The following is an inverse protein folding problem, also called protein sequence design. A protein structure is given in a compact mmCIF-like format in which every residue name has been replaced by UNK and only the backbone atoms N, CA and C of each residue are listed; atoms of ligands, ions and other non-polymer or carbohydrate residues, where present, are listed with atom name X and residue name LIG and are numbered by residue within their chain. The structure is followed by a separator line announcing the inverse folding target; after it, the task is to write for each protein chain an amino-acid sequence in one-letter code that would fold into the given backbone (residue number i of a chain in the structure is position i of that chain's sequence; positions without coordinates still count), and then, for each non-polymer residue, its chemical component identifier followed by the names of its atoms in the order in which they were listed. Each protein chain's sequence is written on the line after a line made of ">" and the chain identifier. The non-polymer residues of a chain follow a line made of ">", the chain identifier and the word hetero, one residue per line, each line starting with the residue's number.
data_IF_844749543354
#
_entry.id   IF_844749543354
#
_cell.length_a   1.000
_cell.length_b   1.000
_cell.length_c   1.000
_cell.angle_alpha   90.00
_cell.angle_beta   90.00
_cell.angle_gamma   90.00
#
_symmetry.space_group_name_H-M   'P 1'
#
loop_
_entity.id
_entity.type
_entity.pdbx_description
1 polymer ?
#
# COMPACT_ATOMS: atom_id res chain seq x y z
N UNK A 1 6.82 -25.23 10.51
CA UNK A 1 7.42 -25.74 8.98
C UNK A 1 6.46 -24.92 8.22
N UNK A 2 7.16 -23.74 7.71
CA UNK A 2 5.49 -23.13 6.24
C UNK A 2 5.59 -24.51 5.60
N UNK A 3 4.73 -25.15 4.68
CA UNK A 3 4.34 -25.74 3.54
C UNK A 3 5.11 -24.60 2.30
N UNK A 4 6.00 -26.03 1.39
CA UNK A 4 6.30 -25.13 -0.10
C UNK A 4 5.19 -24.76 -0.84
N UNK A 5 3.83 -25.13 -0.76
CA UNK A 5 2.78 -24.92 -1.07
C UNK A 5 2.37 -23.64 -0.75
N UNK A 6 2.58 -22.74 0.02
CA UNK A 6 2.05 -21.59 1.12
C UNK A 6 2.98 -20.66 0.55
N UNK A 7 4.36 -20.73 0.45
CA UNK A 7 5.32 -20.72 -0.31
C UNK A 7 5.24 -19.96 -1.50
N UNK A 8 5.19 -20.95 -2.49
CA UNK A 8 4.52 -21.02 -3.67
C UNK A 8 3.68 -19.84 -4.07
N UNK A 9 2.58 -20.22 -3.18
CA UNK A 9 1.15 -19.51 -3.68
C UNK A 9 1.49 -18.49 -3.15
N UNK A 10 1.89 -17.35 -1.81
CA UNK A 10 2.47 -16.03 -1.70
C UNK A 10 3.43 -15.40 -3.03
N UNK A 11 4.40 -16.25 -3.59
CA UNK A 11 5.36 -15.61 -4.52
C UNK A 11 4.52 -15.68 -6.02
N UNK A 12 3.62 -16.19 -5.94
CA UNK A 12 2.72 -15.87 -7.18
C UNK A 12 1.26 -14.46 -6.74
N UNK A 13 1.30 -14.31 -5.79
CA UNK A 13 0.72 -13.78 -5.11
C UNK A 13 1.33 -12.03 -5.09
N UNK A 14 2.70 -12.28 -4.62
CA UNK A 14 3.89 -10.96 -4.88
C UNK A 14 4.08 -10.69 -6.21
N UNK A 15 4.12 -11.87 -7.31
CA UNK A 15 4.06 -11.26 -8.65
C UNK A 15 2.82 -10.62 -9.31
N UNK A 16 2.11 -10.99 -8.86
CA UNK A 16 0.77 -10.86 -9.79
C UNK A 16 0.68 -8.96 -9.15
N UNK A 17 1.17 -9.10 -7.88
CA UNK A 17 0.73 -7.61 -7.16
C UNK A 17 1.73 -6.87 -7.74
N UNK A 18 3.27 -7.15 -8.26
CA UNK A 18 4.27 -6.51 -8.52
C UNK A 18 3.84 -6.69 -10.07
N UNK A 19 3.39 -6.92 -10.99
CA UNK A 19 3.58 -6.60 -12.74
C UNK A 19 2.15 -6.43 -13.19
N UNK A 20 0.98 -7.15 -12.40
CA UNK A 20 -0.24 -6.97 -12.76
C UNK A 20 -1.06 -5.34 -12.55
N UNK A 21 -0.59 -4.62 -11.73
CA UNK A 21 -0.98 -3.13 -12.29
C UNK A 21 -0.23 -2.20 -13.00
N UNK A 22 0.74 -2.68 -13.31
CA UNK A 22 1.66 -1.80 -14.69
C UNK A 22 1.16 -2.77 -16.31
N UNK A 23 0.43 -4.07 -16.27
CA UNK A 23 -0.33 -4.67 -17.27
C UNK A 23 -1.07 -4.40 -17.48
N UNK A 24 -2.43 -4.04 -16.69
CA UNK A 24 -3.66 -3.90 -16.95
C UNK A 24 -4.09 -2.36 -16.31
N UNK A 25 -4.76 -1.19 -16.73
CA UNK A 25 -4.84 -0.80 -16.77
C UNK A 25 -5.99 -0.21 -16.01
N UNK A 26 -7.16 -1.29 -16.06
CA UNK A 26 -8.16 -1.15 -14.69
C UNK A 26 -7.80 -1.58 -13.41
N UNK A 27 -6.70 -2.44 -13.17
CA UNK A 27 -6.28 -2.33 -12.10
C UNK A 27 -5.35 -1.78 -11.65
N UNK A 28 -4.79 -0.62 -12.75
CA UNK A 28 -3.88 0.44 -12.23
C UNK A 28 -5.08 1.67 -11.53
N UNK A 29 -5.90 1.84 -12.51
CA UNK A 29 -6.87 2.79 -12.09
C UNK A 29 -7.71 2.44 -10.64
N UNK A 30 -7.87 1.39 -9.83
CA UNK A 30 -8.46 0.63 -9.09
C UNK A 30 -6.86 -0.10 -8.18
N UNK A 31 -5.70 0.55 -7.76
CA UNK A 31 -4.75 -0.20 -6.95
C UNK A 31 -4.67 -0.53 -5.49
N UNK A 32 -6.03 0.42 -4.84
CA UNK A 32 -6.31 0.10 -3.60
C UNK A 32 -7.12 -0.92 -3.36
N UNK A 33 -7.79 -0.87 -4.42
CA UNK A 33 -8.98 -2.22 -4.21
C UNK A 33 -8.54 -3.67 -4.55
N UNK A 34 -7.52 -3.47 -5.58
CA UNK A 34 -6.50 -4.43 -6.05
C UNK A 34 -5.63 -4.75 -4.95
N UNK A 35 -4.55 -3.92 -4.15
CA UNK A 35 -4.37 -4.64 -3.61
C UNK A 35 -4.71 -5.20 -1.91
N UNK A 36 -5.97 -4.49 -1.61
CA UNK A 36 -7.30 -5.07 -0.28
C UNK A 36 -7.04 -6.37 -1.12
N UNK A 37 -7.55 -6.76 -2.17
CA UNK A 37 -8.21 -8.36 -2.39
C UNK A 37 -6.75 -9.10 -2.79
N UNK A 38 -5.89 -8.75 -3.09
CA UNK A 38 -4.10 -9.21 -2.78
C UNK A 38 -3.89 -10.02 -1.56
N UNK A 39 -3.97 -8.86 -0.53
CA UNK A 39 -3.80 -8.94 0.44
C UNK A 39 -4.62 -9.96 1.54
N UNK A 40 -6.13 -9.73 1.50
CA UNK A 40 -7.24 -10.76 1.74
C UNK A 40 -6.63 -12.33 1.43
N UNK A 41 -6.22 -12.09 0.42
CA UNK A 41 -5.88 -13.78 0.06
C UNK A 41 -4.66 -14.34 0.80
N UNK A 42 -4.22 -13.50 0.52
CA UNK A 42 -2.41 -14.06 1.17
C UNK A 42 -2.70 -13.88 2.77
N UNK A 43 -4.04 -13.35 3.08
CA UNK A 43 -3.99 -13.95 4.68
C UNK A 43 -4.92 -14.72 4.72
N UNK A 44 -6.09 -15.52 3.51
CA UNK A 44 -6.64 -16.72 3.65
C UNK A 44 -5.44 -17.79 3.17
N UNK A 45 -4.66 -17.49 2.40
CA UNK A 45 -3.56 -18.72 1.83
C UNK A 45 -2.26 -18.59 3.42
N UNK A 46 -2.37 -17.94 4.44
CA UNK A 46 -1.43 -18.39 5.52
C UNK A 46 -2.69 -18.61 6.83
N UNK A 47 -3.49 -18.60 6.60
CA UNK A 47 -4.75 -19.07 7.46
C UNK A 47 -4.22 -17.88 8.88
N UNK A 48 -3.60 -16.41 8.70
CA UNK A 48 -3.32 -15.31 9.31
C UNK A 48 -4.62 -14.24 9.75
N UNK A 49 -5.82 -15.19 9.53
CA UNK A 49 -7.27 -13.97 9.94
C UNK A 49 -7.61 -13.76 11.72
N UNK A 50 -7.04 -12.55 12.28
CA UNK A 50 -6.82 -12.16 13.12
C UNK A 50 -7.07 -10.76 13.49
N UNK A 51 -7.69 -10.50 14.61
CA UNK A 51 -8.22 -9.18 14.66
C UNK A 51 -7.16 -8.08 14.62
N UNK A 52 -5.94 -8.14 15.39
CA UNK A 52 -4.72 -7.60 15.14
C UNK A 52 -4.45 -6.83 13.68
N UNK A 53 -4.81 -7.69 12.77
CA UNK A 53 -4.68 -7.34 11.47
C UNK A 53 -5.52 -6.21 10.88
N UNK A 54 -6.96 -6.43 11.55
CA UNK A 54 -7.84 -5.39 11.01
C UNK A 54 -7.34 -4.35 11.34
N UNK A 55 -6.96 -4.17 12.89
CA UNK A 55 -6.76 -2.92 13.67
C UNK A 55 -5.36 -1.97 13.11
N UNK A 56 -4.34 -2.97 12.68
CA UNK A 56 -3.13 -2.39 12.09
C UNK A 56 -3.50 -2.16 10.95
N UNK A 57 -4.13 -2.62 9.48
CA UNK A 57 -4.88 -2.57 8.76
C UNK A 57 -5.30 -1.10 8.46
N UNK A 58 -5.95 -0.74 9.45
CA UNK A 58 -6.87 0.96 10.06
C UNK A 58 -6.00 1.46 10.36
N UNK A 59 -4.94 1.32 10.91
CA UNK A 59 -3.95 2.42 11.76
C UNK A 59 -2.59 2.64 10.83
N UNK A 60 -2.30 1.82 9.83
CA UNK A 60 -0.79 2.00 8.86
C UNK A 60 -1.50 2.87 7.77
N UNK A 61 -2.71 3.33 7.11
CA UNK A 61 -3.08 4.31 6.63
C UNK A 61 -2.67 5.58 6.97
N UNK A 62 -3.48 6.03 8.07
CA UNK A 62 -3.59 7.16 9.11
C UNK A 62 -1.94 7.86 8.94
N UNK A 63 -1.45 7.08 9.30
CA UNK A 63 0.04 7.20 9.52
C UNK A 63 1.03 8.18 8.26
N UNK A 64 0.54 7.35 7.17
CA UNK A 64 1.07 7.37 5.69
C UNK A 64 0.49 8.90 5.65
N UNK A 65 -0.96 8.94 5.34
CA UNK A 65 -1.53 10.24 5.31
C UNK A 65 -0.85 10.86 5.68
N UNK A 66 -1.36 10.88 7.48
CA UNK A 66 -1.00 12.27 8.10
C UNK A 66 0.82 12.77 7.46
N UNK A 67 1.81 11.69 7.20
CA UNK A 67 3.16 11.81 7.00
C UNK A 67 3.23 12.90 5.56
N UNK A 68 2.50 12.56 4.72
CA UNK A 68 2.43 13.25 3.33
C UNK A 68 1.62 14.69 3.43
N UNK A 69 0.48 14.66 4.22
CA UNK A 69 -0.15 15.49 4.77
C UNK A 69 1.15 16.69 5.18
N UNK A 70 1.93 16.49 6.30
CA UNK A 70 2.97 17.62 6.77
C UNK A 70 3.80 17.98 5.86
N UNK A 71 3.98 16.55 4.90
CA UNK A 71 5.52 17.00 4.06
C UNK A 71 4.78 17.94 3.17
N UNK A 72 3.57 17.88 2.48
CA UNK A 72 2.84 18.96 1.50
C UNK A 72 2.52 20.06 2.24
N UNK A 73 2.28 20.61 3.30
CA UNK A 73 2.21 21.69 4.26
C UNK A 73 3.71 21.95 4.31
N UNK A 74 4.87 21.91 4.73
CA UNK A 74 5.79 21.96 4.50
C UNK A 74 6.84 22.20 3.40
N UNK A 75 6.06 21.66 2.14
CA UNK A 75 6.51 22.29 1.05
C UNK A 75 5.57 23.64 0.32
N UNK A 76 4.71 23.73 1.13
CA UNK A 76 3.47 24.86 0.25
C UNK A 76 4.22 25.73 1.19
N UNK A 77 4.42 26.13 2.40
CA UNK A 77 5.08 27.01 2.88
C UNK A 77 6.61 27.62 2.45
N UNK A 78 7.32 26.64 2.14
CA UNK A 78 8.70 26.48 1.79
C UNK A 78 8.66 27.72 0.54
N UNK A 79 7.83 26.94 -0.31
CA UNK A 79 7.73 27.30 -1.73
C UNK A 79 7.01 28.95 -1.54
N UNK A 80 6.12 29.12 -1.09
CA UNK A 80 6.10 30.56 -0.48
C UNK A 80 7.24 31.76 0.24
N UNK A 81 8.11 31.46 1.18
CA UNK A 81 9.44 32.12 1.31
C UNK A 81 10.10 31.96 -0.15
N UNK A 82 10.39 31.02 -0.58
CA UNK A 82 11.36 30.62 -1.85
C UNK A 82 10.69 31.99 -3.35
N UNK A 83 9.97 31.93 -3.38
CA UNK A 83 9.31 32.43 -4.52
C UNK A 83 9.15 34.32 -3.78
N UNK A 84 9.11 34.84 -2.38
CA UNK A 84 9.17 36.17 -1.64
C UNK A 84 11.37 36.63 -1.94
N UNK A 85 11.91 35.58 -2.16
CA UNK A 85 13.06 35.49 -1.97
C UNK A 85 14.03 36.00 -2.65
N UNK A 86 13.62 35.06 -4.36
CA UNK A 86 14.10 34.86 -5.40
C UNK A 86 13.51 36.36 -6.94
N UNK A 87 12.23 37.11 -6.56
CA UNK A 87 11.43 38.19 -6.72
C UNK A 87 11.45 39.41 -6.14
#
# INVERSE_FOLDING_TARGET
>A
MVSSLVIIALSVILLMVLLLPFLIHKVEENLEIFLFFMGLLSLVVTNSLHMDIIKEGLHEPVKISLAVFFAGLIFKYTHKYLKDLVM
#
